data_IF_611602900900
#
_entry.id   IF_611602900900
#
_cell.length_a   1.000
_cell.length_b   1.000
_cell.length_c   1.000
_cell.angle_alpha   90.00
_cell.angle_beta   90.00
_cell.angle_gamma   90.00
#
_symmetry.space_group_name_H-M   'P 1'
#
loop_
_entity.id
_entity.type
_entity.pdbx_description
1 polymer ?
#
# COMPACT_ATOMS: atom_id res chain seq x y z
N UNK A 1 -0.26 8.58 30.92
CA UNK A 1 0.90 8.89 29.84
C UNK A 1 1.10 7.80 29.09
N UNK A 2 1.77 6.68 29.70
CA UNK A 2 2.61 5.67 29.03
C UNK A 2 1.57 4.98 27.93
N UNK A 3 0.40 5.17 28.60
CA UNK A 3 -0.83 4.40 27.36
C UNK A 3 -1.03 5.14 26.39
N UNK A 4 -0.73 6.60 26.56
CA UNK A 4 -1.13 7.36 25.36
C UNK A 4 0.22 7.11 24.28
N UNK A 5 1.63 6.78 24.68
CA UNK A 5 2.37 6.38 24.17
C UNK A 5 2.71 5.48 23.10
N UNK A 6 1.51 4.62 23.61
CA UNK A 6 1.74 3.03 22.41
C UNK A 6 1.07 3.61 21.46
N UNK A 7 -0.65 4.12 21.61
CA UNK A 7 -0.96 4.33 20.27
C UNK A 7 -0.35 5.51 19.51
N UNK A 8 0.18 6.43 20.03
CA UNK A 8 1.36 7.29 19.11
C UNK A 8 1.95 6.59 18.21
N UNK A 9 2.61 5.77 19.06
CA UNK A 9 4.21 5.18 18.44
C UNK A 9 3.30 4.03 17.46
N UNK A 10 2.06 3.64 17.47
CA UNK A 10 1.53 2.73 16.76
C UNK A 10 1.08 3.69 14.85
N UNK A 11 0.54 4.62 15.40
CA UNK A 11 0.06 5.72 14.58
C UNK A 11 1.25 6.23 13.57
N UNK A 12 2.36 6.67 14.11
CA UNK A 12 3.31 7.03 13.95
C UNK A 12 4.21 5.94 12.72
N UNK A 13 3.85 4.90 12.85
CA UNK A 13 4.93 3.65 12.60
C UNK A 13 3.71 3.24 11.32
N UNK A 14 2.48 3.90 11.47
CA UNK A 14 1.88 3.36 9.84
C UNK A 14 2.08 4.88 9.25
N UNK A 15 1.88 5.90 9.58
CA UNK A 15 2.44 7.18 8.64
C UNK A 15 3.57 6.90 8.42
N UNK A 16 4.65 6.47 9.27
CA UNK A 16 6.15 6.44 8.55
C UNK A 16 6.19 4.97 7.12
N UNK A 17 5.51 4.52 7.60
CA UNK A 17 5.27 3.15 6.56
C UNK A 17 4.16 3.76 4.96
N UNK A 18 3.37 4.15 4.86
CA UNK A 18 2.81 4.54 4.53
C UNK A 18 3.32 5.92 3.28
N UNK A 19 4.16 6.64 4.21
CA UNK A 19 4.76 7.83 3.08
C UNK A 19 6.38 7.05 2.57
N UNK A 20 6.74 5.96 3.10
CA UNK A 20 7.36 5.12 2.24
C UNK A 20 6.93 4.73 1.08
N UNK A 21 5.80 4.06 1.15
CA UNK A 21 5.19 3.80 0.34
C UNK A 21 4.81 4.47 -1.05
N UNK A 22 4.03 5.82 -0.62
CA UNK A 22 4.10 6.80 -1.42
C UNK A 22 4.96 7.40 -2.43
N UNK A 23 6.07 7.40 -1.43
CA UNK A 23 7.56 7.80 -2.08
C UNK A 23 8.20 6.96 -3.00
N UNK A 24 8.39 5.88 -2.70
CA UNK A 24 8.98 4.53 -3.25
C UNK A 24 8.14 4.23 -4.75
N UNK A 25 6.84 4.35 -4.79
CA UNK A 25 5.91 3.97 -5.74
C UNK A 25 6.38 4.84 -6.98
N UNK A 26 6.42 3.59 -7.98
CA UNK A 26 6.16 4.68 -9.70
C UNK A 26 5.17 4.67 -10.25
N UNK A 27 4.37 5.93 -9.69
CA UNK A 27 3.65 6.56 -10.88
C UNK A 27 3.20 6.81 -11.70
N UNK A 28 3.88 6.97 -12.31
CA UNK A 28 4.13 6.81 -13.81
C UNK A 28 3.41 5.46 -13.88
N UNK A 29 3.92 4.41 -13.96
CA UNK A 29 3.43 3.02 -13.80
C UNK A 29 1.70 2.95 -12.96
N UNK A 30 1.31 3.65 -11.81
CA UNK A 30 0.54 3.27 -11.39
C UNK A 30 -0.69 4.11 -12.47
N UNK A 31 -0.21 5.22 -12.77
CA UNK A 31 -1.34 5.93 -13.59
C UNK A 31 -1.81 5.31 -14.83
N UNK A 32 -0.42 4.90 -15.26
CA UNK A 32 -1.06 3.83 -16.35
C UNK A 32 -1.88 2.54 -16.61
N UNK A 33 -2.44 1.95 -15.47
CA UNK A 33 -2.79 0.69 -15.06
C UNK A 33 -4.29 1.23 -15.33
N UNK A 34 -5.17 0.13 -15.71
CA UNK A 34 -6.39 0.28 -15.68
C UNK A 34 -7.35 0.71 -14.69
N UNK A 35 -8.24 1.17 -14.61
CA UNK A 35 -8.94 1.71 -13.36
C UNK A 35 -9.00 1.45 -12.27
N UNK A 36 -9.40 -0.19 -12.62
CA UNK A 36 -9.85 -1.03 -11.30
C UNK A 36 -8.40 -1.51 -10.55
N UNK A 37 -7.05 -1.94 -11.41
CA UNK A 37 -5.83 -1.76 -11.03
C UNK A 37 -5.08 -0.90 -10.03
N UNK A 38 -5.43 0.06 -11.33
CA UNK A 38 -5.02 1.50 -10.23
C UNK A 38 -5.71 2.08 -8.41
N UNK A 39 -6.78 2.03 -8.78
CA UNK A 39 -7.35 2.30 -7.27
C UNK A 39 -7.06 0.87 -6.73
N UNK A 40 -6.91 -0.57 -6.87
CA UNK A 40 -5.97 -1.16 -5.68
C UNK A 40 -5.13 -0.95 -5.18
N UNK A 41 -4.45 -0.17 -6.27
CA UNK A 41 -2.64 0.01 -5.91
C UNK A 41 -2.39 1.19 -5.08
N UNK A 42 -3.45 2.24 -5.43
CA UNK A 42 -3.73 3.90 -4.59
C UNK A 42 -4.15 2.96 -3.04
N UNK A 43 -4.68 2.43 -3.06
CA UNK A 43 -5.96 1.38 -1.94
C UNK A 43 -4.14 1.08 -1.25
N UNK A 44 -3.56 0.32 -1.71
CA UNK A 44 -2.51 -0.65 -0.65
C UNK A 44 -1.59 0.58 -0.42
N UNK A 45 -1.13 1.52 -1.00
CA UNK A 45 -0.40 2.94 -0.77
C UNK A 45 -0.60 3.12 0.65
N UNK A 46 -1.79 3.33 0.92
CA UNK A 46 -2.53 4.15 1.78
C UNK A 46 -2.85 3.12 2.95
N UNK A 47 -3.36 1.97 2.71
CA UNK A 47 -3.27 0.73 3.63
C UNK A 47 -2.31 -0.13 4.27
N UNK A 48 -1.62 -0.58 3.11
CA UNK A 48 -0.81 -2.03 3.26
C UNK A 48 -1.22 -2.85 3.61
N UNK A 49 -2.75 -2.66 3.10
CA UNK A 49 -3.60 -4.20 3.30
C UNK A 49 -3.29 -4.86 1.97
N UNK A 50 -2.82 -5.68 1.87
CA UNK A 50 -2.49 -6.83 0.25
C UNK A 50 -3.89 -7.31 0.15
N UNK A 51 -4.33 -8.31 0.94
CA UNK A 51 -5.19 -8.82 1.03
C UNK A 51 -6.89 -7.90 0.78
N UNK A 52 -6.89 -7.11 0.56
CA UNK A 52 -8.01 -6.25 0.07
C UNK A 52 -7.85 -5.63 -0.90
N UNK A 53 -6.75 -4.82 -0.79
CA UNK A 53 -6.25 -4.67 -2.41
C UNK A 53 -6.17 -5.52 -3.71
N UNK A 54 -5.88 -6.31 -2.91
CA UNK A 54 -5.96 -7.94 -4.46
C UNK A 54 -7.56 -8.06 -4.62
N UNK A 55 -8.55 -7.99 -3.51
CA UNK A 55 -10.27 -8.21 -3.90
C UNK A 55 -10.34 -6.77 -4.68
N UNK A 56 -9.86 -5.74 -4.58
CA UNK A 56 -10.24 -4.69 -5.27
C UNK A 56 -9.84 -4.71 -6.52
N UNK A 57 -8.70 -5.65 -6.43
CA UNK A 57 -7.87 -5.64 -7.98
C UNK A 57 -8.69 -6.88 -9.06
N UNK A 58 -9.74 -7.51 -8.39
CA UNK A 58 -9.85 -8.49 -8.70
C UNK A 58 -8.33 -10.05 -8.88
N UNK A 59 -7.49 -9.86 -8.41
CA UNK A 59 -6.83 -10.83 -8.83
C UNK A 59 -6.12 -11.44 -7.09
N UNK A 60 -5.69 -12.77 -7.57
CA UNK A 60 -5.76 -13.24 -6.40
C UNK A 60 -4.02 -12.44 -5.72
N UNK A 61 -3.60 -12.82 -3.72
CA UNK A 61 -2.81 -12.25 -3.56
C UNK A 61 -1.46 -12.09 -4.41
N UNK A 62 -1.41 -13.35 -4.63
CA UNK A 62 0.39 -13.59 -5.43
C UNK A 62 0.17 -12.77 -6.67
N UNK A 63 -0.74 -12.77 -7.23
CA UNK A 63 -0.92 -12.09 -8.36
C UNK A 63 -1.06 -10.34 -8.28
N UNK A 64 -1.55 -10.20 -7.14
CA UNK A 64 -1.23 -8.58 -6.47
C UNK A 64 -0.11 -8.11 -6.13
N UNK A 65 1.03 -9.07 -5.50
CA UNK A 65 1.41 -8.68 -4.93
C UNK A 65 2.85 -8.89 -5.82
N UNK A 66 2.81 -9.49 -7.23
CA UNK A 66 3.46 -9.35 -8.31
C UNK A 66 3.09 -8.02 -8.88
N UNK A 67 2.03 -7.43 -9.19
CA UNK A 67 1.91 -6.51 -9.44
C UNK A 67 2.58 -5.40 -8.63
N UNK A 68 2.16 -5.07 -7.66
CA UNK A 68 2.77 -4.55 -6.35
C UNK A 68 4.57 -4.21 -6.46
N UNK A 69 4.72 -5.30 -6.91
CA UNK A 69 6.52 -5.38 -6.84
C UNK A 69 7.12 -4.17 -8.72
N UNK A 70 5.96 -4.58 -9.61
CA UNK A 70 6.14 -4.16 -10.47
C UNK A 70 5.68 -2.48 -10.88
N UNK A 71 5.34 -2.10 -9.79
CA UNK A 71 4.83 -0.68 -9.55
C UNK A 71 5.64 -0.40 -8.25
N UNK A 72 6.29 -0.79 -7.94
CA UNK A 72 7.82 -0.51 -6.82
C UNK A 72 7.48 0.22 -5.71
N UNK A 73 6.47 -0.35 -4.94
CA UNK A 73 5.80 -0.23 -4.10
C UNK A 73 6.29 -1.50 -3.14
N UNK A 74 6.96 -0.70 -1.72
CA UNK A 74 7.58 -1.87 -0.90
C UNK A 74 6.80 -2.51 -0.04
N UNK A 75 6.59 -3.36 0.28
CA UNK A 75 5.79 -4.17 1.23
C UNK A 75 6.45 -3.91 3.26
N UNK A 76 6.05 -2.39 3.29
CA UNK A 76 6.27 -2.26 4.15
C UNK A 76 4.94 -1.82 5.27
N UNK A 77 4.65 -2.43 6.06
CA UNK A 77 3.30 -2.00 7.41
C UNK A 77 3.74 -1.33 8.76
#
# INVERSE_FOLDING_TARGET
MATLSSLDKWRRLEEEAREIRRREANWSFIESQPPRLRAALKYYIETGDLYVASRIAGLTIEEFNELRKKAGIPNVS
#
